data_IF_207084068106
#
_entry.id   IF_207084068106
#
_cell.length_a   1.000
_cell.length_b   1.000
_cell.length_c   1.000
_cell.angle_alpha   90.00
_cell.angle_beta   90.00
_cell.angle_gamma   90.00
#
_symmetry.space_group_name_H-M   'P 1'
#
loop_
_entity.id
_entity.type
_entity.pdbx_description
1 polymer ?
#
# COMPACT_ATOMS: atom_id res chain seq x y z
N UNK A 1 -59.63 -29.11 -44.02
CA UNK A 1 -59.01 -29.41 -42.79
C UNK A 1 -57.53 -29.73 -42.86
N UNK A 2 -56.35 -29.86 -43.78
CA UNK A 2 -55.71 -29.86 -44.10
C UNK A 2 -54.73 -28.76 -43.72
N UNK A 3 -55.39 -26.85 -44.19
CA UNK A 3 -54.79 -26.11 -44.03
C UNK A 3 -54.88 -25.58 -42.59
N UNK A 4 -55.68 -25.91 -41.79
CA UNK A 4 -55.80 -25.28 -40.05
C UNK A 4 -54.80 -26.15 -39.49
N UNK A 5 -54.75 -27.56 -40.12
CA UNK A 5 -53.27 -28.08 -39.35
C UNK A 5 -52.12 -27.32 -39.35
N UNK A 6 -51.67 -26.77 -40.79
CA UNK A 6 -50.81 -26.18 -41.08
C UNK A 6 -50.59 -24.82 -40.43
N UNK A 7 -51.77 -24.28 -40.36
CA UNK A 7 -51.31 -22.49 -39.83
C UNK A 7 -51.49 -22.72 -38.02
N UNK A 8 -51.28 -24.09 -37.72
CA UNK A 8 -51.64 -24.32 -36.13
C UNK A 8 -50.39 -25.19 -35.66
N UNK A 9 -49.20 -25.36 -36.99
CA UNK A 9 -48.02 -25.47 -36.90
C UNK A 9 -47.27 -24.44 -37.00
N UNK A 10 -47.27 -23.66 -37.71
CA UNK A 10 -46.97 -22.46 -37.93
C UNK A 10 -47.10 -21.28 -36.97
N UNK A 11 -48.01 -21.14 -36.39
CA UNK A 11 -48.14 -20.83 -35.34
C UNK A 11 -47.49 -21.24 -33.76
N UNK A 12 -47.40 -22.57 -33.54
CA UNK A 12 -47.05 -23.04 -32.65
C UNK A 12 -45.27 -22.69 -32.41
N UNK A 13 -44.79 -22.74 -33.81
CA UNK A 13 -43.26 -22.65 -34.35
C UNK A 13 -42.94 -21.24 -34.27
N UNK A 14 -43.99 -20.74 -34.32
CA UNK A 14 -43.29 -18.99 -34.46
C UNK A 14 -43.97 -18.55 -33.00
N UNK A 15 -44.29 -19.16 -32.35
CA UNK A 15 -44.71 -18.83 -30.61
C UNK A 15 -42.98 -19.23 -30.17
N UNK A 16 -42.59 -20.37 -30.30
CA UNK A 16 -41.01 -20.91 -29.72
C UNK A 16 -40.07 -19.95 -29.79
N UNK A 17 -40.09 -19.32 -31.28
CA UNK A 17 -39.15 -17.95 -31.47
C UNK A 17 -39.03 -16.36 -30.41
N UNK A 18 -39.97 -16.57 -29.37
CA UNK A 18 -39.84 -15.87 -28.83
C UNK A 18 -40.06 -15.88 -27.32
N UNK A 19 -39.17 -17.15 -26.69
CA UNK A 19 -38.10 -17.34 -25.51
C UNK A 19 -36.53 -16.78 -25.54
N UNK A 20 -36.54 -15.45 -25.90
CA UNK A 20 -35.07 -14.96 -25.93
C UNK A 20 -35.13 -15.32 -24.77
N UNK A 21 -33.79 -15.94 -24.17
CA UNK A 21 -32.75 -16.02 -23.00
C UNK A 21 -32.75 -14.52 -22.44
N UNK A 22 -33.38 -14.27 -21.81
CA UNK A 22 -32.77 -13.04 -20.89
C UNK A 22 -31.90 -13.47 -19.60
N UNK A 23 -30.68 -13.46 -20.50
CA UNK A 23 -29.26 -13.87 -19.53
C UNK A 23 -28.93 -12.53 -18.57
N UNK A 24 -29.27 -12.52 -17.38
CA UNK A 24 -29.27 -11.60 -16.79
C UNK A 24 -27.54 -11.77 -16.28
N UNK A 25 -26.86 -10.48 -16.86
CA UNK A 25 -25.37 -10.82 -16.73
C UNK A 25 -24.84 -10.00 -15.63
N UNK A 26 -25.26 -10.69 -14.58
CA UNK A 26 -24.39 -10.21 -13.36
C UNK A 26 -22.78 -10.11 -13.33
N UNK A 27 -22.67 -8.93 -13.66
CA UNK A 27 -21.29 -8.44 -14.10
C UNK A 27 -20.80 -7.80 -12.36
N UNK A 28 -20.33 -8.90 -11.32
CA UNK A 28 -20.06 -8.72 -10.33
C UNK A 28 -17.98 -8.02 -10.25
N UNK A 29 -18.42 -6.36 -10.11
CA UNK A 29 -17.22 -5.36 -10.28
C UNK A 29 -16.46 -6.04 -8.66
N UNK A 30 -15.33 -6.68 -8.53
CA UNK A 30 -14.26 -6.28 -7.46
C UNK A 30 -13.36 -5.00 -7.65
N UNK A 31 -13.77 -3.77 -6.31
CA UNK A 31 -12.56 -3.22 -6.73
C UNK A 31 -12.11 -3.24 -5.23
N UNK A 32 -10.91 -2.45 -5.31
CA UNK A 32 -10.21 -2.62 -4.02
C UNK A 32 -10.45 -0.90 -3.29
N UNK A 33 -10.89 -0.55 -2.67
CA UNK A 33 -11.38 0.93 -2.09
C UNK A 33 -10.31 1.43 -0.76
N UNK A 34 -9.36 2.21 -0.57
CA UNK A 34 -9.01 2.28 0.11
C UNK A 34 -10.07 2.96 1.33
N UNK A 35 -10.12 2.89 1.94
CA UNK A 35 -10.03 3.34 3.27
C UNK A 35 -9.60 4.53 4.34
N UNK A 36 -9.79 5.57 4.57
CA UNK A 36 -8.81 6.35 5.34
C UNK A 36 -8.94 6.19 6.73
N UNK A 37 -8.14 5.91 7.28
CA UNK A 37 -7.59 6.03 8.83
C UNK A 37 -7.38 7.09 9.06
N UNK A 38 -7.87 7.79 10.05
CA UNK A 38 -7.78 9.26 10.55
C UNK A 38 -6.42 8.82 11.78
N UNK A 39 -5.69 9.31 12.18
CA UNK A 39 -5.35 9.44 13.33
C UNK A 39 -5.16 10.97 13.79
N UNK A 40 -5.67 10.67 15.50
CA UNK A 40 -5.65 12.29 15.98
C UNK A 40 -3.98 12.90 16.15
N UNK A 41 -3.49 14.25 15.75
CA UNK A 41 -1.94 14.64 15.80
C UNK A 41 -1.88 14.67 17.47
N UNK A 42 -2.57 14.75 18.53
CA UNK A 42 -1.97 14.31 19.88
C UNK A 42 -1.56 13.01 19.96
N UNK A 43 -1.85 11.90 19.47
CA UNK A 43 -1.25 10.56 19.83
C UNK A 43 -0.32 10.34 18.87
N UNK A 44 0.20 10.85 17.75
CA UNK A 44 0.92 10.91 17.19
C UNK A 44 2.45 11.61 17.71
N UNK A 45 2.02 12.71 18.50
CA UNK A 45 2.86 13.34 18.90
C UNK A 45 3.54 13.20 20.43
N UNK A 46 2.36 12.40 21.16
CA UNK A 46 2.68 11.44 22.59
C UNK A 46 3.20 10.25 22.31
N UNK A 47 3.91 9.67 21.11
CA UNK A 47 4.75 8.76 21.06
C UNK A 47 6.44 8.99 21.18
N UNK A 48 6.81 8.56 21.89
CA UNK A 48 9.02 8.97 22.31
C UNK A 48 9.03 8.01 21.12
N UNK A 49 10.17 8.59 20.57
CA UNK A 49 10.96 8.23 19.63
C UNK A 49 11.94 7.48 20.59
N UNK A 50 12.38 6.20 20.19
CA UNK A 50 13.88 5.38 20.96
C UNK A 50 14.69 4.56 19.88
N UNK A 51 15.23 4.14 20.51
CA UNK A 51 16.19 3.25 19.63
C UNK A 51 16.49 2.35 19.42
N UNK A 52 15.67 1.52 18.25
CA UNK A 52 15.50 -0.14 18.92
C UNK A 52 16.63 -0.71 18.29
N UNK A 53 16.37 -2.08 18.44
CA UNK A 53 17.57 -3.12 18.14
C UNK A 53 17.26 -2.99 16.38
N UNK A 54 18.58 -3.35 16.07
CA UNK A 54 18.46 -3.84 14.52
C UNK A 54 17.64 -4.82 13.99
N UNK A 55 16.70 -4.03 12.46
CA UNK A 55 15.60 -5.10 12.51
C UNK A 55 16.44 -5.50 10.65
N UNK A 56 15.55 -6.36 10.04
CA UNK A 56 15.49 -6.27 8.48
C UNK A 56 15.00 -5.46 7.71
N UNK A 57 15.77 -4.99 6.82
CA UNK A 57 14.74 -4.16 5.47
C UNK A 57 13.81 -4.85 5.12
N UNK A 58 12.49 -4.54 4.78
CA UNK A 58 11.31 -5.26 3.87
C UNK A 58 10.93 -4.47 2.77
N UNK A 59 11.20 -3.00 2.70
CA UNK A 59 10.79 -1.81 1.84
C UNK A 59 11.93 -0.65 2.39
N UNK A 60 12.93 -0.72 1.84
CA UNK A 60 14.48 0.32 1.74
C UNK A 60 13.48 1.23 0.80
N UNK A 61 13.61 3.06 1.12
CA UNK A 61 13.57 3.92 0.80
C UNK A 61 14.62 4.71 0.32
N UNK A 62 14.98 6.09 0.68
CA UNK A 62 15.88 6.83 0.96
C UNK A 62 16.93 6.59 1.34
N UNK A 63 18.35 6.66 0.46
CA UNK A 63 19.47 6.31 1.40
C UNK A 63 20.19 7.44 1.80
N UNK A 64 20.78 7.37 2.80
CA UNK A 64 21.61 8.72 3.01
C UNK A 64 23.00 8.52 4.05
N UNK A 65 24.07 8.76 3.59
CA UNK A 65 25.46 9.02 3.66
C UNK A 65 25.70 9.86 4.82
N UNK A 66 26.42 9.78 6.32
CA UNK A 66 26.94 10.66 6.83
C UNK A 66 27.96 9.85 7.27
N UNK A 67 29.60 11.32 7.14
CA UNK A 67 30.31 10.36 8.11
C UNK A 67 30.69 8.72 7.60
N UNK A 68 30.72 8.09 8.74
CA UNK A 68 30.80 6.78 8.86
C UNK A 68 29.79 5.92 9.25
N UNK A 69 28.57 6.70 9.14
CA UNK A 69 26.67 6.17 8.89
C UNK A 69 26.40 5.96 7.85
N UNK A 70 25.58 4.71 7.36
CA UNK A 70 25.13 4.85 6.14
C UNK A 70 23.17 4.33 6.87
N UNK A 71 22.71 5.41 6.75
CA UNK A 71 21.15 5.77 7.06
C UNK A 71 20.54 4.94 5.97
N UNK A 72 19.22 4.45 6.22
CA UNK A 72 18.19 3.56 5.37
C UNK A 72 16.83 4.06 5.84
N UNK A 73 16.12 5.36 5.12
CA UNK A 73 14.69 4.90 5.54
C UNK A 73 13.74 3.81 5.09
N UNK A 74 12.83 3.05 5.46
CA UNK A 74 11.77 2.93 5.74
C UNK A 74 10.71 2.96 5.53
N UNK A 75 9.97 3.69 4.00
CA UNK A 75 9.09 4.32 4.06
C UNK A 75 7.66 4.34 5.44
N UNK A 76 6.82 5.34 6.22
CA UNK A 76 6.06 4.83 7.40
C UNK A 76 6.34 3.81 8.30
N UNK A 77 7.56 3.61 8.57
CA UNK A 77 8.76 2.62 9.51
C UNK A 77 9.13 3.46 10.39
N UNK A 78 10.53 4.13 9.49
CA UNK A 78 11.61 4.71 10.84
C UNK A 78 12.55 4.44 9.84
N UNK A 79 13.96 4.90 10.42
CA UNK A 79 14.88 4.98 10.14
C UNK A 79 16.09 3.60 10.39
N UNK A 80 16.47 3.07 9.61
CA UNK A 80 17.68 2.13 9.91
C UNK A 80 18.98 2.48 9.60
N UNK A 81 20.07 2.33 10.69
CA UNK A 81 21.39 2.85 10.80
C UNK A 81 22.63 1.93 10.75
N UNK A 82 23.36 1.81 10.15
CA UNK A 82 24.76 0.79 9.62
C UNK A 82 26.04 1.67 10.03
N UNK A 83 27.02 1.20 10.72
CA UNK A 83 28.24 1.04 10.73
C UNK A 83 28.69 0.65 9.00
N UNK A 84 29.09 2.12 8.50
CA UNK A 84 29.79 2.35 6.69
C UNK A 84 31.02 2.48 6.82
N UNK A 85 31.65 2.33 7.98
CA UNK A 85 33.43 2.36 7.90
C UNK A 85 33.71 1.36 7.07
N UNK A 86 33.43 -0.01 6.75
CA UNK A 86 33.52 -0.40 5.77
C UNK A 86 32.27 -0.77 4.48
N UNK A 87 32.08 0.29 3.71
CA UNK A 87 31.28 0.40 2.88
C UNK A 87 30.91 -1.42 1.83
N UNK A 88 31.91 -2.27 2.06
CA UNK A 88 31.77 -3.65 1.31
C UNK A 88 31.34 -4.16 2.07
N UNK A 89 31.00 -3.97 3.53
CA UNK A 89 30.41 -4.93 4.71
C UNK A 89 29.46 -4.32 5.71
N UNK A 90 28.77 -3.60 5.19
CA UNK A 90 27.90 -2.23 6.10
C UNK A 90 27.29 -3.12 7.51
N UNK A 91 27.28 -2.77 8.56
CA UNK A 91 26.79 -3.66 9.89
C UNK A 91 25.44 -2.59 10.56
N UNK A 92 24.45 -3.45 10.07
CA UNK A 92 23.43 -2.60 10.76
C UNK A 92 23.19 -2.51 12.20
N UNK A 93 23.26 -1.59 12.63
CA UNK A 93 23.15 -1.13 13.96
C UNK A 93 22.41 -0.99 14.95
N UNK A 94 21.49 -0.45 14.55
CA UNK A 94 19.75 -0.31 14.98
C UNK A 94 18.84 0.64 14.27
N UNK A 95 17.46 0.75 14.47
CA UNK A 95 16.57 1.22 13.71
C UNK A 95 15.91 2.08 14.68
N UNK A 96 15.24 3.27 13.97
CA UNK A 96 14.80 4.43 14.82
C UNK A 96 13.04 4.44 14.34
N UNK A 97 11.80 4.06 14.91
CA UNK A 97 11.09 3.63 14.74
C UNK A 97 10.44 5.54 14.51
N UNK A 98 9.61 5.40 13.44
CA UNK A 98 9.24 6.81 13.32
C UNK A 98 8.07 6.36 11.99
N UNK A 99 6.73 6.65 12.55
CA UNK A 99 5.23 6.26 11.80
C UNK A 99 5.48 7.21 11.25
N UNK A 100 4.72 7.31 9.88
CA UNK A 100 4.66 8.27 8.87
C UNK A 100 5.95 9.04 8.37
N UNK A 101 7.18 8.21 8.64
CA UNK A 101 8.49 8.75 7.94
C UNK A 101 9.02 8.60 6.53
N UNK A 102 8.91 9.63 5.75
CA UNK A 102 8.98 9.35 4.35
C UNK A 102 10.37 9.91 3.56
N UNK A 103 11.06 10.98 4.83
CA UNK A 103 12.17 11.60 4.07
C UNK A 103 13.14 11.70 6.19
N UNK A 104 14.62 12.08 5.19
CA UNK A 104 15.26 12.33 6.39
C UNK A 104 16.55 13.46 5.95
N UNK A 105 17.30 14.11 6.76
CA UNK A 105 18.12 14.82 6.55
C UNK A 105 19.50 15.11 7.48
N UNK A 106 20.16 15.07 7.70
CA UNK A 106 21.27 15.18 8.67
C UNK A 106 21.71 16.66 8.28
N UNK A 107 21.80 17.76 9.61
CA UNK A 107 22.48 19.08 9.28
C UNK A 107 23.37 19.28 11.19
N UNK A 108 24.50 19.44 10.71
CA UNK A 108 25.31 20.24 11.95
C UNK A 108 25.23 18.65 12.87
N UNK A 109 25.39 17.00 12.19
CA UNK A 109 25.53 16.45 13.60
C UNK A 109 24.15 16.04 14.44
N UNK A 110 22.98 16.74 13.56
CA UNK A 110 20.76 16.26 14.01
C UNK A 110 20.69 15.85 12.82
N UNK A 111 19.93 14.78 13.33
CA UNK A 111 19.43 14.10 12.14
C UNK A 111 17.67 14.29 12.54
N UNK A 112 17.77 15.15 11.37
CA UNK A 112 15.84 15.76 11.06
C UNK A 112 15.07 14.33 10.28
N UNK A 113 14.09 14.42 10.53
CA UNK A 113 13.02 13.20 10.00
C UNK A 113 11.83 13.91 10.04
N UNK A 114 10.94 13.27 9.66
CA UNK A 114 9.06 13.77 9.20
C UNK A 114 8.48 12.40 9.45
N UNK A 115 7.54 13.08 10.46
CA UNK A 115 6.53 12.35 11.24
C UNK A 115 5.19 12.49 10.78
N UNK A 116 4.36 12.51 9.03
CA UNK A 116 3.40 12.74 8.60
C UNK A 116 3.40 14.16 8.49
N UNK A 117 3.11 15.05 9.54
CA UNK A 117 3.07 16.91 9.11
C UNK A 117 4.63 17.43 10.17
N UNK A 118 4.84 16.20 10.98
CA UNK A 118 5.41 17.68 11.58
C UNK A 118 7.38 16.86 11.44
N UNK A 119 7.73 17.96 11.77
CA UNK A 119 9.74 17.16 11.80
C UNK A 119 10.29 17.51 12.63
N UNK A 120 10.80 16.25 13.49
CA UNK A 120 11.58 15.63 14.48
C UNK A 120 13.08 15.93 14.86
#
# INVERSE_FOLDING_TARGET
MKNRIKFLFIVLFGSSLLFSCMDEVKNTYSFRTMMPVYLEMKDVRAKEISIAPAQEIENPGKIYIYKDFLLINEPNKGIHIFDNKNPVNPINLSFIPIEGNVDLAINSDILYADNYVDLL
#
